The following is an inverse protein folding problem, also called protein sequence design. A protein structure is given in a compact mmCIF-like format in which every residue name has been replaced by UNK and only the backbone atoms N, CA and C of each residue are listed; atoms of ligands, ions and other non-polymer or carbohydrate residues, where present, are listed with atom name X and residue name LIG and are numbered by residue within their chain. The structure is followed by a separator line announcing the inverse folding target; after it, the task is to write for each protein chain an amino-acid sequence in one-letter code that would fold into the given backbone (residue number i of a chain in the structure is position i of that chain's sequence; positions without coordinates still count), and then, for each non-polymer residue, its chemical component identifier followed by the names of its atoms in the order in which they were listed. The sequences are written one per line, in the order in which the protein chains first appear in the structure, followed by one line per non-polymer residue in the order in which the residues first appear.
data_IF_115604971135
#
_entry.id   IF_115604971135
#
_cell.length_a   1.000
_cell.length_b   1.000
_cell.length_c   1.000
_cell.angle_alpha   90.00
_cell.angle_beta   90.00
_cell.angle_gamma   90.00
#
_symmetry.space_group_name_H-M   'P 1'
#
loop_
_entity.id
_entity.type
_entity.pdbx_description
1 polymer ?
#
# COMPACT_ATOMS: atom_id res chain seq x y z
N UNK A 1 -2.55 61.74 -0.13
CA UNK A 1 -2.26 60.78 -0.16
C UNK A 1 -0.90 60.44 -0.28
N UNK A 2 -0.02 60.63 0.95
CA UNK A 2 1.65 60.63 1.06
C UNK A 2 2.36 60.05 0.49
N UNK A 3 2.25 58.76 -0.18
CA UNK A 3 2.67 58.03 -1.20
C UNK A 3 3.17 57.95 -2.97
N UNK A 4 4.13 57.96 -3.08
CA UNK A 4 4.41 58.43 -4.67
C UNK A 4 5.16 57.36 -4.66
N UNK A 5 6.04 57.00 -6.22
CA UNK A 5 6.62 55.87 -6.51
C UNK A 5 7.72 55.07 -5.70
N UNK A 6 8.39 56.47 -5.02
CA UNK A 6 9.26 56.22 -4.17
C UNK A 6 9.00 55.67 -2.91
N UNK A 7 7.85 56.23 -2.62
CA UNK A 7 7.32 55.01 -1.41
C UNK A 7 7.16 53.63 -1.29
N UNK A 8 6.55 53.20 -2.95
CA UNK A 8 6.34 51.86 -3.03
C UNK A 8 7.59 51.11 -2.48
N UNK A 9 9.06 51.36 -3.03
CA UNK A 9 9.98 50.56 -3.04
C UNK A 9 10.36 50.69 -1.14
N UNK A 10 10.20 51.40 -0.33
CA UNK A 10 10.35 51.59 1.14
C UNK A 10 9.07 50.84 1.66
N UNK A 11 7.91 50.62 1.52
CA UNK A 11 6.47 49.98 1.58
C UNK A 11 6.80 48.28 1.78
N UNK A 12 7.35 48.25 0.01
CA UNK A 12 7.90 46.55 -0.29
C UNK A 12 9.25 46.33 0.73
N UNK A 13 9.71 46.99 1.30
CA UNK A 13 10.94 46.64 2.28
C UNK A 13 10.69 46.34 3.49
N UNK A 14 9.53 47.22 4.10
CA UNK A 14 8.47 47.18 5.47
C UNK A 14 8.19 45.66 5.17
N UNK A 15 7.12 45.56 3.96
CA UNK A 15 6.74 44.15 4.38
C UNK A 15 7.52 43.07 4.24
N UNK A 16 8.69 43.24 3.16
CA UNK A 16 9.81 41.96 3.24
C UNK A 16 10.37 41.74 5.11
N UNK A 17 10.44 43.06 5.83
CA UNK A 17 10.81 43.11 6.95
C UNK A 17 9.83 42.32 7.98
N UNK A 18 8.68 42.51 7.54
CA UNK A 18 7.19 42.11 8.44
C UNK A 18 7.07 40.97 8.41
N UNK A 19 7.36 39.95 6.90
CA UNK A 19 7.24 39.09 6.51
C UNK A 19 9.05 38.11 7.73
N UNK A 20 9.84 38.59 7.51
CA UNK A 20 10.89 37.89 8.65
C UNK A 20 10.69 38.00 10.09
N UNK A 21 10.41 39.07 10.36
CA UNK A 21 9.91 38.84 11.63
C UNK A 21 8.61 37.92 12.09
N UNK A 22 7.52 37.67 11.29
CA UNK A 22 5.98 36.74 11.31
C UNK A 22 7.06 35.32 11.46
N UNK A 23 7.93 35.07 10.60
CA UNK A 23 8.52 33.73 10.25
C UNK A 23 9.44 33.29 11.24
N UNK A 24 10.00 34.63 12.02
CA UNK A 24 10.80 34.07 13.73
C UNK A 24 9.63 33.87 14.64
N UNK A 25 8.68 34.61 14.47
CA UNK A 25 7.24 34.07 15.54
C UNK A 25 6.59 32.86 15.00
N UNK A 26 6.87 32.03 13.99
CA UNK A 26 5.97 31.14 13.41
C UNK A 26 4.85 31.63 13.49
N UNK A 27 4.30 32.42 12.87
CA UNK A 27 3.24 33.26 12.48
C UNK A 27 2.88 33.19 10.55
N UNK A 28 2.93 32.06 10.23
CA UNK A 28 3.28 31.57 9.18
C UNK A 28 2.37 32.65 7.34
N UNK A 29 0.98 32.40 8.69
CA UNK A 29 -0.17 32.99 7.49
C UNK A 29 0.02 34.52 7.23
N UNK A 30 1.20 35.03 8.32
CA UNK A 30 1.13 36.75 8.24
C UNK A 30 2.67 36.52 7.36
N UNK A 31 3.40 35.84 7.52
CA UNK A 31 4.67 35.90 7.03
C UNK A 31 4.60 35.44 5.36
N UNK A 32 3.88 34.57 4.85
CA UNK A 32 3.51 34.43 3.36
C UNK A 32 2.56 35.80 3.06
N UNK A 33 1.65 36.43 3.81
CA UNK A 33 1.06 37.77 2.81
C UNK A 33 1.98 38.84 3.02
N UNK A 34 2.89 38.59 4.12
CA UNK A 34 3.75 40.14 4.00
C UNK A 34 4.72 39.83 2.71
N UNK A 35 5.49 38.53 2.38
CA UNK A 35 5.65 38.65 1.52
C UNK A 35 5.30 39.00 -0.06
N UNK A 36 4.08 38.18 0.16
CA UNK A 36 3.46 39.23 -1.64
C UNK A 36 2.64 40.08 -1.25
N UNK A 37 2.80 40.53 -0.54
CA UNK A 37 2.37 41.94 -0.56
C UNK A 37 3.56 43.00 -1.18
N UNK A 38 5.21 42.14 -0.30
CA UNK A 38 6.53 43.18 -0.51
C UNK A 38 6.80 42.79 -2.30
N UNK A 39 6.20 41.50 -2.76
CA UNK A 39 6.44 40.94 -4.17
C UNK A 39 5.85 41.91 -4.98
N UNK A 40 4.19 41.86 -4.35
CA UNK A 40 3.41 43.09 -5.63
C UNK A 40 3.86 44.29 -5.34
N UNK A 41 4.23 44.89 -5.00
CA UNK A 41 5.21 46.18 -4.32
C UNK A 41 6.70 46.21 -5.27
N UNK A 42 6.77 45.52 -5.57
CA UNK A 42 8.01 45.45 -6.47
C UNK A 42 9.66 45.22 -6.13
N UNK A 43 9.61 44.37 -4.75
CA UNK A 43 10.80 43.80 -4.20
C UNK A 43 11.33 43.12 -5.67
N UNK A 44 13.01 42.91 -6.05
CA UNK A 44 13.89 41.73 -6.78
C UNK A 44 13.60 40.65 -5.94
N UNK A 45 13.41 39.41 -6.80
CA UNK A 45 13.10 38.30 -6.61
C UNK A 45 14.65 37.50 -5.92
N UNK A 46 15.91 38.36 -6.41
CA UNK A 46 16.95 38.07 -5.98
C UNK A 46 16.89 38.27 -4.47
N UNK A 47 16.05 39.08 -4.09
CA UNK A 47 16.13 39.50 -2.25
C UNK A 47 15.14 38.15 -1.69
N UNK A 48 13.88 38.52 -2.76
CA UNK A 48 12.80 37.61 -1.75
C UNK A 48 13.23 35.94 -1.71
N UNK A 49 13.51 35.45 -2.74
CA UNK A 49 13.56 33.91 -2.80
C UNK A 49 14.73 33.92 -1.86
N UNK A 50 15.53 34.22 -1.42
CA UNK A 50 16.39 33.56 -0.07
C UNK A 50 15.08 33.61 1.31
N UNK A 51 14.53 34.58 1.43
CA UNK A 51 13.72 35.08 2.29
C UNK A 51 12.45 33.99 2.58
N UNK A 52 11.71 33.27 1.48
CA UNK A 52 11.27 32.60 1.02
C UNK A 52 11.07 31.22 1.53
N UNK A 53 12.53 30.79 0.70
CA UNK A 53 13.36 29.49 1.51
C UNK A 53 13.13 29.42 3.00
N UNK A 54 13.72 30.33 3.64
CA UNK A 54 13.76 29.75 5.00
C UNK A 54 12.36 29.55 5.61
N UNK A 55 11.34 30.73 5.40
CA UNK A 55 10.17 30.35 5.59
C UNK A 55 9.39 29.29 5.25
N UNK A 56 9.80 28.64 4.10
CA UNK A 56 9.67 27.14 3.85
C UNK A 56 10.31 26.03 4.48
N UNK A 57 11.43 26.33 5.01
CA UNK A 57 12.34 25.12 5.79
C UNK A 57 11.87 25.43 6.97
N UNK A 58 11.12 26.72 7.56
CA UNK A 58 10.42 26.85 9.30
C UNK A 58 9.13 26.03 9.09
N UNK A 59 8.30 26.35 7.72
CA UNK A 59 6.84 25.33 7.78
C UNK A 59 7.39 24.28 7.93
N UNK A 60 8.21 23.45 7.32
CA UNK A 60 8.34 21.84 7.11
C UNK A 60 8.97 22.03 8.27
N UNK A 61 9.45 22.31 9.38
CA UNK A 61 10.23 22.11 10.63
C UNK A 61 9.26 22.05 11.57
N UNK A 62 8.58 22.78 11.35
CA UNK A 62 7.46 23.21 12.22
C UNK A 62 5.95 22.15 12.04
N UNK A 63 5.78 21.97 10.76
CA UNK A 63 4.84 20.56 10.44
C UNK A 63 5.22 19.36 10.67
N UNK A 64 7.00 18.89 10.37
CA UNK A 64 7.29 17.51 10.76
C UNK A 64 7.31 17.60 12.52
N UNK A 65 7.08 18.61 13.32
CA UNK A 65 7.00 18.18 14.93
C UNK A 65 5.58 18.23 14.68
N UNK A 66 4.67 18.72 14.52
CA UNK A 66 3.05 18.49 14.46
C UNK A 66 2.77 16.97 14.06
N UNK A 67 3.13 16.50 12.92
CA UNK A 67 3.13 15.12 12.55
C UNK A 67 4.19 14.32 13.34
N UNK A 68 4.63 14.60 14.54
CA UNK A 68 6.01 13.55 15.11
C UNK A 68 4.74 13.66 17.04
N UNK A 69 3.67 14.41 16.98
CA UNK A 69 3.31 14.95 18.06
C UNK A 69 1.36 14.27 17.59
N UNK A 70 1.98 13.80 16.57
CA UNK A 70 0.04 13.34 16.27
C UNK A 70 -0.74 14.49 15.79
N UNK A 71 -0.47 15.95 15.94
CA UNK A 71 -1.51 16.94 15.46
C UNK A 71 -1.20 17.21 13.35
N UNK A 72 -2.01 15.98 13.45
CA UNK A 72 -2.23 15.73 11.79
C UNK A 72 -2.87 16.89 11.14
N UNK A 73 -3.64 17.90 11.97
CA UNK A 73 -4.06 18.70 10.85
C UNK A 73 -3.48 20.01 10.91
N UNK A 74 -2.74 20.27 12.04
CA UNK A 74 -2.10 21.52 11.91
C UNK A 74 -1.07 20.85 10.88
N UNK A 75 -0.30 20.26 10.69
CA UNK A 75 1.10 19.55 9.85
C UNK A 75 0.56 19.77 8.63
N UNK A 76 -0.93 19.01 8.22
CA UNK A 76 -1.85 19.05 6.84
C UNK A 76 -2.21 20.50 6.46
N UNK A 77 -2.40 21.64 7.23
CA UNK A 77 -2.30 23.12 6.83
C UNK A 77 -1.08 23.52 6.57
N UNK A 78 -0.05 23.20 7.47
CA UNK A 78 1.31 24.01 6.88
C UNK A 78 2.01 23.48 5.94
N UNK A 79 1.69 22.51 5.53
CA UNK A 79 2.03 21.79 4.32
C UNK A 79 1.70 22.42 3.02
N UNK A 80 0.62 22.41 3.22
CA UNK A 80 -0.18 22.76 2.15
C UNK A 80 0.29 24.56 1.78
N UNK A 81 0.42 25.15 3.08
CA UNK A 81 0.63 26.62 2.76
C UNK A 81 2.89 26.38 2.11
N UNK A 82 3.54 25.49 2.18
CA UNK A 82 4.19 24.78 1.61
C UNK A 82 4.08 24.73 0.25
N UNK A 83 2.92 23.97 -0.02
CA UNK A 83 2.85 23.94 -1.60
C UNK A 83 2.34 24.98 -2.18
N UNK A 84 1.27 25.95 -1.79
CA UNK A 84 1.22 27.13 -2.35
C UNK A 84 2.25 28.75 -2.14
N UNK A 85 3.22 28.22 -1.65
CA UNK A 85 4.34 29.03 -2.19
C UNK A 85 4.86 29.03 -3.17
N UNK A 86 5.12 27.13 -3.70
CA UNK A 86 5.51 27.47 -5.39
C UNK A 86 5.10 26.20 -5.72
N UNK A 87 3.90 26.30 -6.26
CA UNK A 87 3.31 24.82 -6.55
C UNK A 87 3.71 24.04 -7.29
N UNK A 88 4.89 24.93 -8.39
CA UNK A 88 5.61 24.26 -9.67
C UNK A 88 6.43 23.24 -8.83
N UNK A 89 7.12 23.67 -7.65
CA UNK A 89 8.17 23.13 -7.08
C UNK A 89 8.04 21.94 -5.87
N UNK A 90 7.03 22.66 -5.38
CA UNK A 90 6.51 22.32 -3.95
C UNK A 90 5.37 20.84 -3.50
N UNK A 91 5.31 20.27 -4.93
CA UNK A 91 4.22 19.20 -5.43
C UNK A 91 4.04 18.41 -3.95
N UNK A 92 5.26 17.72 -3.90
CA UNK A 92 5.64 16.79 -2.84
C UNK A 92 4.98 16.97 -1.35
N UNK A 93 4.79 18.04 -1.18
CA UNK A 93 4.35 18.80 0.12
C UNK A 93 2.90 18.90 0.05
N UNK A 94 2.35 18.95 -1.17
CA UNK A 94 0.73 18.61 -1.35
C UNK A 94 0.26 17.08 -0.87
N UNK A 95 1.32 16.76 -1.10
CA UNK A 95 1.25 15.19 -1.15
C UNK A 95 1.57 14.42 0.48
N UNK A 96 2.09 15.20 1.20
CA UNK A 96 2.16 15.07 2.37
C UNK A 96 1.48 15.61 3.69
N UNK A 97 1.04 16.97 3.02
CA UNK A 97 -0.18 16.88 3.57
C UNK A 97 -1.46 16.69 3.15
N UNK A 98 -1.87 15.59 1.70
CA UNK A 98 -2.77 14.80 1.75
C UNK A 98 -2.88 13.67 2.72
N UNK A 99 -1.63 13.11 3.06
CA UNK A 99 -1.33 12.14 3.96
C UNK A 99 -1.66 12.51 4.92
N UNK A 100 -1.34 13.81 6.04
CA UNK A 100 -1.46 14.19 7.14
C UNK A 100 -2.83 14.49 7.32
N UNK A 101 -3.96 14.84 6.61
CA UNK A 101 -5.33 14.78 6.21
C UNK A 101 -6.03 13.64 6.66
N UNK A 102 -5.67 12.51 5.70
CA UNK A 102 -5.53 11.39 6.10
C UNK A 102 -5.97 10.93 7.90
N UNK A 103 -4.65 11.16 8.65
CA UNK A 103 -4.26 10.97 9.92
C UNK A 103 -4.69 11.58 10.89
N UNK A 104 -5.39 12.73 9.92
CA UNK A 104 -6.71 13.26 11.00
C UNK A 104 -7.84 13.06 10.99
N UNK A 105 -8.19 12.12 10.08
CA UNK A 105 -9.19 11.87 9.49
C UNK A 105 -10.39 12.90 9.16
N UNK A 106 -9.62 13.82 8.38
CA UNK A 106 -9.91 14.90 8.05
C UNK A 106 -10.50 14.79 6.28
N UNK A 107 -11.77 13.36 6.29
CA UNK A 107 -11.39 12.89 5.01
C UNK A 107 -12.02 14.32 3.39
N UNK A 108 -12.45 15.10 3.58
CA UNK A 108 -12.99 16.26 2.91
C UNK A 108 -11.61 16.89 2.49
N UNK A 109 -10.95 17.42 3.58
CA UNK A 109 -9.78 17.89 3.30
C UNK A 109 -8.37 17.18 2.64
N UNK A 110 -8.64 15.98 3.01
CA UNK A 110 -7.69 14.97 2.48
C UNK A 110 -7.92 14.71 1.00
N UNK A 111 -9.70 14.64 0.20
CA UNK A 111 -9.24 14.51 -0.98
C UNK A 111 -9.45 16.03 -1.65
N UNK A 112 -9.49 16.77 -1.46
CA UNK A 112 -9.15 18.21 -1.81
C UNK A 112 -7.65 18.20 -1.95
N UNK A 113 -7.08 17.62 -1.43
CA UNK A 113 -5.62 17.67 -1.66
C UNK A 113 -5.01 16.22 -3.18
N UNK A 114 -5.59 15.37 -2.65
CA UNK A 114 -4.90 14.80 -3.35
C UNK A 114 -5.89 15.31 -4.90
N UNK A 115 -7.29 15.15 -4.94
CA UNK A 115 -8.01 15.52 -6.39
C UNK A 115 -6.53 16.92 -7.16
N UNK A 116 -6.45 17.82 -6.41
CA UNK A 116 -5.04 18.41 -6.78
C UNK A 116 -4.38 17.65 -7.35
N UNK A 117 -3.45 16.75 -6.64
CA UNK A 117 -2.17 15.95 -6.87
C UNK A 117 -2.51 15.19 -8.36
N UNK A 118 -4.04 14.61 -8.26
CA UNK A 118 -4.68 14.19 -9.36
C UNK A 118 -4.37 14.91 -10.54
N UNK A 119 -4.92 15.85 -11.11
CA UNK A 119 -5.12 17.10 -11.79
C UNK A 119 -4.04 17.54 -12.50
N UNK A 120 -2.69 17.83 -11.44
CA UNK A 120 -1.75 17.98 -12.14
C UNK A 120 -0.84 16.26 -12.75
N UNK A 121 -1.43 15.87 -12.14
CA UNK A 121 -0.71 14.43 -12.72
C UNK A 121 0.51 13.71 -12.03
N UNK A 122 0.66 14.50 -10.19
CA UNK A 122 1.84 14.22 -9.72
C UNK A 122 2.02 12.29 -9.29
N UNK A 123 3.66 12.52 -9.86
CA UNK A 123 3.80 10.90 -10.11
C UNK A 123 4.87 10.53 -8.84
N UNK A 124 5.73 11.97 -8.52
CA UNK A 124 6.47 11.50 -7.48
C UNK A 124 7.32 10.39 -7.25
N UNK A 125 8.13 10.55 -8.41
CA UNK A 125 9.06 9.75 -8.49
C UNK A 125 10.93 10.57 -8.06
N UNK A 126 11.02 9.16 -6.96
CA UNK A 126 12.46 9.88 -7.00
C UNK A 126 13.79 9.03 -7.21
N UNK A 127 14.80 9.68 -7.35
CA UNK A 127 15.55 9.10 -8.00
C UNK A 127 16.61 8.92 -6.49
N UNK A 128 17.22 8.04 -6.25
CA UNK A 128 18.14 7.00 -5.13
C UNK A 128 19.24 6.86 -5.81
N UNK A 129 20.19 6.96 -4.70
CA UNK A 129 21.74 6.62 -5.21
C UNK A 129 22.18 5.95 -4.33
N UNK A 130 23.06 4.76 -4.66
CA UNK A 130 23.54 3.80 -3.76
C UNK A 130 25.01 3.44 -4.61
N UNK A 131 25.96 3.05 -3.66
CA UNK A 131 27.42 3.26 -4.14
C UNK A 131 27.95 1.82 -2.96
N UNK A 132 28.94 1.04 -3.12
CA UNK A 132 29.51 0.08 -3.04
C UNK A 132 30.69 0.57 -1.94
N UNK A 133 30.73 0.87 -0.54
CA UNK A 133 31.99 0.84 -0.03
C UNK A 133 33.26 -0.39 -0.06
N UNK A 134 34.20 0.23 -0.49
CA UNK A 134 34.92 -1.13 -1.16
C UNK A 134 35.81 -2.28 0.41
N UNK A 135 35.51 -1.04 1.07
CA UNK A 135 36.24 -1.87 2.66
C UNK A 135 35.41 -2.67 3.01
N UNK A 136 34.41 -2.20 3.24
CA UNK A 136 33.46 -3.70 3.67
C UNK A 136 32.91 -4.13 2.73
N UNK A 137 32.86 -4.02 1.41
CA UNK A 137 31.88 -4.47 0.37
C UNK A 137 30.24 -4.59 0.28
N UNK A 138 30.09 -3.31 1.61
CA UNK A 138 28.21 -2.91 1.43
C UNK A 138 27.88 -2.14 0.68
N UNK A 139 26.87 -2.11 0.26
CA UNK A 139 26.09 -1.20 -0.50
C UNK A 139 25.53 -0.01 0.41
N UNK A 140 25.73 0.90 0.40
CA UNK A 140 24.62 2.17 1.11
C UNK A 140 24.18 3.52 0.10
N UNK A 141 22.88 3.50 0.87
CA UNK A 141 22.14 4.76 -0.07
C UNK A 141 22.69 6.13 0.30
N UNK A 142 22.96 6.62 -0.25
CA UNK A 142 23.69 8.26 -0.48
C UNK A 142 22.83 9.23 -0.55
N UNK A 143 22.49 9.87 0.17
CA UNK A 143 21.27 11.38 0.52
C UNK A 143 20.92 12.12 -0.87
N UNK A 144 22.04 12.08 -1.30
CA UNK A 144 21.80 13.41 -2.44
C UNK A 144 23.15 13.04 -3.25
N UNK A 145 22.50 13.73 -4.82
CA UNK A 145 22.96 13.49 -6.70
C UNK A 145 24.49 14.31 -5.96
N UNK A 146 24.52 15.13 -5.44
CA UNK A 146 26.05 16.08 -5.22
C UNK A 146 27.19 15.01 -4.43
N UNK A 147 26.75 14.18 -3.21
CA UNK A 147 27.40 13.86 -2.51
C UNK A 147 27.63 12.62 -3.15
N UNK A 148 26.83 11.67 -3.77
CA UNK A 148 26.92 10.84 -4.96
C UNK A 148 28.11 10.92 -6.05
N UNK A 149 27.76 12.28 -6.99
CA UNK A 149 28.64 12.55 -7.78
C UNK A 149 30.00 12.74 -7.19
N UNK A 150 30.67 13.33 -5.86
CA UNK A 150 31.75 13.33 -5.30
C UNK A 150 32.47 11.82 -5.06
N UNK A 151 31.19 10.92 -4.66
CA UNK A 151 31.53 9.43 -3.97
C UNK A 151 32.03 8.79 -5.37
N UNK A 152 31.43 8.67 -6.46
CA UNK A 152 31.83 8.22 -7.33
C UNK A 152 33.15 8.05 -8.14
N UNK A 153 33.83 9.25 -8.09
CA UNK A 153 34.98 9.61 -8.14
C UNK A 153 36.14 9.11 -7.58
N UNK A 154 35.55 8.43 -5.91
CA UNK A 154 36.71 8.07 -5.15
C UNK A 154 36.98 6.71 -5.68
N UNK A 155 38.20 5.97 -5.18
CA UNK A 155 38.67 5.09 -5.04
C UNK A 155 38.06 4.05 -3.99
N UNK A 156 37.46 4.26 -2.98
CA UNK A 156 37.05 3.66 -1.68
C UNK A 156 35.63 3.17 -1.93
N UNK A 157 35.27 3.75 -2.93
CA UNK A 157 34.02 3.41 -3.58
C UNK A 157 33.70 2.82 -5.35
N UNK A 158 32.94 2.22 -5.13
CA UNK A 158 32.56 0.71 -6.37
C UNK A 158 30.86 1.27 -6.88
N UNK A 159 30.48 0.11 -7.95
CA UNK A 159 29.30 0.30 -8.54
C UNK A 159 28.33 1.09 -8.40
N UNK A 160 28.89 2.76 -8.42
CA UNK A 160 27.69 3.56 -8.65
C UNK A 160 26.41 3.23 -9.03
N UNK A 161 25.03 3.08 -8.43
CA UNK A 161 23.71 3.04 -9.06
C UNK A 161 22.85 3.71 -8.84
N UNK A 162 21.84 4.38 -9.75
CA UNK A 162 20.64 5.08 -9.79
C UNK A 162 19.50 4.52 -9.41
N UNK A 163 18.33 4.40 -9.04
CA UNK A 163 17.29 4.02 -9.24
C UNK A 163 16.02 4.83 -9.14
N UNK A 164 15.29 4.86 -9.91
CA UNK A 164 14.12 5.66 -9.91
C UNK A 164 12.55 4.85 -8.86
N UNK A 165 12.38 5.52 -7.62
CA UNK A 165 11.02 4.82 -7.10
C UNK A 165 9.68 5.03 -8.11
N UNK A 166 8.71 3.77 -7.25
CA UNK A 166 7.86 3.66 -8.26
C UNK A 166 6.95 5.02 -8.15
N UNK A 167 6.15 5.12 -9.36
CA UNK A 167 5.02 6.17 -9.39
C UNK A 167 4.84 6.67 -8.03
N UNK A 168 3.87 7.30 -7.34
CA UNK A 168 2.96 7.62 -6.37
C UNK A 168 1.48 8.21 -6.99
N UNK A 169 1.36 7.80 -8.54
CA UNK A 169 -0.01 8.27 -8.98
C UNK A 169 -1.13 7.41 -8.78
N UNK A 170 -0.66 5.99 -8.58
CA UNK A 170 -1.79 4.77 -8.43
C UNK A 170 -2.14 4.64 -7.19
N UNK A 171 -1.26 5.20 -5.97
CA UNK A 171 -1.77 5.60 -4.42
C UNK A 171 -2.44 6.94 -4.24
N UNK A 172 -2.32 7.64 -5.05
CA UNK A 172 -3.08 9.06 -5.18
C UNK A 172 -4.58 8.91 -5.09
N UNK A 173 -4.97 7.84 -6.75
CA UNK A 173 -5.83 7.33 -7.02
C UNK A 173 -6.48 6.54 -5.89
N UNK A 174 -6.02 5.72 -5.89
CA UNK A 174 -6.59 4.56 -4.72
C UNK A 174 -7.21 5.16 -3.54
N UNK A 175 -6.58 6.12 -3.04
CA UNK A 175 -6.86 7.29 -2.09
C UNK A 175 -8.01 8.11 -2.21
N UNK A 176 -8.08 8.42 -3.65
CA UNK A 176 -9.27 9.50 -3.56
C UNK A 176 -10.71 8.68 -3.71
N UNK A 177 -10.18 7.22 -4.29
CA UNK A 177 -11.45 6.44 -4.73
C UNK A 177 -11.87 5.81 -2.74
N UNK A 178 -10.95 5.42 -2.33
CA UNK A 178 -10.97 5.20 -0.69
C UNK A 178 -11.88 5.86 -0.02
N UNK A 179 -11.50 7.35 -0.13
CA UNK A 179 -12.01 8.44 0.61
C UNK A 179 -13.69 8.43 -0.32
N UNK A 180 -14.10 9.03 -1.10
CA UNK A 180 -15.02 8.81 -1.62
C UNK A 180 -16.36 7.74 -1.29
N UNK A 181 -15.73 6.14 -1.08
CA UNK A 181 -16.38 5.68 -0.49
C UNK A 181 -16.40 5.52 0.79
N UNK A 182 -15.41 5.74 1.71
CA UNK A 182 -15.76 6.27 3.12
C UNK A 182 -17.00 7.38 3.03
N UNK A 183 -17.11 8.46 2.11
CA UNK A 183 -17.69 9.37 1.88
C UNK A 183 -19.44 8.37 1.49
N UNK A 184 -19.31 7.51 1.08
CA UNK A 184 -20.86 6.91 0.31
C UNK A 184 -20.44 7.14 -0.95
N UNK A 185 -19.56 8.02 -1.48
CA UNK A 185 -19.84 7.90 -3.05
C UNK A 185 -19.52 7.10 -3.72
N UNK A 186 -19.55 5.89 -4.13
CA UNK A 186 -19.37 4.84 -4.86
C UNK A 186 -19.23 4.86 -5.94
N UNK A 187 -20.27 5.80 -6.97
CA UNK A 187 -19.77 5.64 -8.37
C UNK A 187 -19.02 7.04 -8.63
N UNK A 188 -18.31 8.08 -7.52
CA UNK A 188 -17.32 8.63 -7.61
C UNK A 188 -15.95 8.08 -7.33
N UNK A 189 -15.97 7.01 -6.43
CA UNK A 189 -15.00 6.23 -6.54
C UNK A 189 -14.72 5.58 -7.87
N UNK A 190 -15.20 4.70 -8.75
CA UNK A 190 -15.14 4.11 -9.89
C UNK A 190 -14.71 4.97 -10.57
N UNK A 191 -15.49 6.16 -11.10
CA UNK A 191 -15.33 6.93 -11.90
C UNK A 191 -13.85 7.73 -12.08
N UNK A 192 -13.31 8.23 -10.62
CA UNK A 192 -11.70 8.37 -10.43
C UNK A 192 -10.58 7.36 -11.40
N UNK A 193 -11.49 5.70 -10.59
CA UNK A 193 -9.99 4.75 -11.01
C UNK A 193 -10.38 4.99 -12.60
N UNK A 194 -11.72 4.66 -13.18
CA UNK A 194 -11.84 4.72 -14.62
C UNK A 194 -10.92 5.44 -15.32
N UNK A 195 -11.24 6.78 -15.16
CA UNK A 195 -10.57 7.86 -15.43
C UNK A 195 -8.95 7.90 -15.73
N UNK A 196 -8.48 7.58 -14.54
CA UNK A 196 -6.75 7.25 -14.53
C UNK A 196 -6.53 5.90 -15.00
N UNK A 197 -6.97 4.51 -15.49
CA UNK A 197 -7.11 3.78 -16.32
C UNK A 197 -6.85 4.08 -17.49
N UNK A 198 -8.07 4.98 -17.98
CA UNK A 198 -8.01 5.74 -19.29
C UNK A 198 -6.54 6.26 -20.13
N UNK A 199 -6.03 6.91 -18.68
CA UNK A 199 -4.64 7.46 -19.04
C UNK A 199 -3.24 7.16 -19.23
N UNK A 200 -3.67 5.55 -18.19
CA UNK A 200 -2.68 4.72 -18.17
C UNK A 200 -2.93 3.26 -18.46
N UNK A 201 -3.16 2.98 -19.70
CA UNK A 201 -4.25 1.44 -19.38
C UNK A 201 -2.99 -0.10 -19.19
N UNK A 202 -2.04 0.68 -19.29
CA UNK A 202 -0.62 -0.65 -18.97
C UNK A 202 -0.04 -0.47 -17.37
N UNK A 203 -1.00 0.35 -16.57
CA UNK A 203 -0.59 0.27 -15.48
C UNK A 203 -1.00 -0.59 -14.20
N UNK A 204 -0.60 -1.80 -14.08
CA UNK A 204 -0.96 -2.66 -13.43
C UNK A 204 -1.68 -2.44 -12.06
N UNK A 205 -0.75 -1.52 -11.53
CA UNK A 205 -1.50 -1.02 -10.08
C UNK A 205 -2.80 -0.47 -9.95
N UNK A 206 -3.08 0.24 -11.17
CA UNK A 206 -4.50 0.91 -11.25
C UNK A 206 -5.37 -0.15 -11.55
N UNK A 207 -5.48 -1.35 -12.42
CA UNK A 207 -5.86 -2.46 -12.61
C UNK A 207 -6.53 -3.17 -11.05
N UNK A 208 -5.39 -3.32 -10.55
CA UNK A 208 -5.24 -3.89 -8.79
C UNK A 208 -6.44 -2.95 -7.95
N UNK A 209 -6.01 -1.78 -7.95
CA UNK A 209 -6.86 -0.68 -7.07
C UNK A 209 -8.36 -0.96 -7.69
N UNK A 210 -8.75 -0.84 -8.68
CA UNK A 210 -9.96 -1.81 -9.56
C UNK A 210 -10.81 -2.34 -8.79
N UNK A 211 -10.02 -3.44 -9.03
CA UNK A 211 -10.58 -4.72 -8.54
C UNK A 211 -10.75 -5.09 -7.12
N UNK A 212 -9.61 -4.31 -6.01
CA UNK A 212 -9.61 -3.85 -4.99
C UNK A 212 -11.23 -3.20 -4.47
N UNK A 213 -11.44 -2.34 -5.06
CA UNK A 213 -12.66 -1.47 -4.91
C UNK A 213 -13.79 -2.41 -5.41
N UNK A 214 -14.11 -3.11 -6.27
CA UNK A 214 -14.90 -3.79 -6.55
C UNK A 214 -15.07 -5.30 -5.73
N UNK A 215 -13.80 -5.44 -5.48
CA UNK A 215 -14.63 -5.97 -3.74
C UNK A 215 -14.66 -5.73 -2.76
N UNK A 216 -14.70 -4.49 -2.63
CA UNK A 216 -15.00 -3.69 -1.04
C UNK A 216 -16.46 -3.95 -1.28
N UNK A 217 -16.90 -3.11 -2.78
CA UNK A 217 -18.26 -3.06 -3.17
C UNK A 217 -19.37 -4.26 -3.25
N UNK A 218 -18.54 -6.17 -3.04
CA UNK A 218 -18.91 -7.00 -3.26
C UNK A 218 -19.11 -7.56 -4.79
N UNK A 219 -18.74 -6.65 -5.64
CA UNK A 219 -18.96 -6.86 -7.22
C UNK A 219 -17.63 -7.85 -7.66
N UNK A 220 -17.90 -9.29 -7.33
CA UNK A 220 -17.25 -10.42 -7.08
C UNK A 220 -16.48 -10.21 -8.46
N UNK A 221 -17.80 -10.35 -9.80
CA UNK A 221 -17.36 -10.75 -11.00
C UNK A 221 -16.56 -9.31 -11.47
N UNK A 222 -16.63 -8.06 -11.48
CA UNK A 222 -15.95 -7.07 -11.76
C UNK A 222 -14.33 -7.51 -11.32
N UNK A 223 -14.38 -7.38 -9.90
CA UNK A 223 -13.28 -7.86 -9.49
C UNK A 223 -12.31 -9.44 -10.27
N UNK A 224 -13.20 -10.35 -10.69
CA UNK A 224 -12.21 -11.53 -11.38
C UNK A 224 -12.24 -10.69 -12.56
N UNK A 225 -12.99 -10.03 -13.45
CA UNK A 225 -12.47 -9.49 -14.80
C UNK A 225 -11.16 -8.44 -14.99
N UNK A 226 -11.03 -7.61 -13.59
CA UNK A 226 -10.34 -6.82 -13.41
C UNK A 226 -8.53 -8.00 -12.86
N UNK A 227 -8.96 -8.63 -12.26
CA UNK A 227 -8.07 -9.77 -11.59
C UNK A 227 -7.33 -10.64 -12.72
N UNK A 228 -8.15 -10.91 -13.91
CA UNK A 228 -7.74 -11.64 -15.28
C UNK A 228 -7.11 -10.37 -16.02
N UNK A 229 -6.95 -9.21 -15.83
CA UNK A 229 -6.47 -8.37 -16.50
C UNK A 229 -5.26 -7.83 -16.13
N UNK A 230 -5.05 -7.77 -14.73
CA UNK A 230 -3.37 -7.88 -14.12
C UNK A 230 -3.16 -9.58 -14.46
N UNK A 231 -3.30 -10.20 -14.52
CA UNK A 231 -2.61 -11.54 -15.17
C UNK A 231 -1.77 -11.43 -16.43
N UNK A 232 -2.61 -10.81 -17.40
CA UNK A 232 -2.31 -11.07 -18.56
C UNK A 232 -1.18 -10.00 -18.96
N UNK A 233 -1.07 -8.85 -17.68
CA UNK A 233 0.38 -8.18 -17.66
C UNK A 233 1.22 -8.80 -16.86
N UNK A 234 0.97 -9.52 -15.87
CA UNK A 234 1.92 -10.08 -14.90
C UNK A 234 1.67 -11.19 -14.99
N UNK A 235 1.68 -12.17 -15.43
CA UNK A 235 1.25 -13.95 -15.64
C UNK A 235 1.97 -14.49 -14.48
N UNK A 236 3.75 -13.63 -13.82
CA UNK A 236 4.04 -14.47 -12.89
C UNK A 236 4.00 -13.78 -11.07
N UNK A 237 2.98 -13.32 -11.11
CA UNK A 237 2.79 -12.28 -9.79
C UNK A 237 1.65 -13.31 -8.79
N UNK A 238 2.34 -14.13 -7.95
CA UNK A 238 1.46 -15.24 -6.91
C UNK A 238 0.35 -14.52 -6.90
N UNK A 239 0.22 -13.39 -6.09
CA UNK A 239 -0.57 -12.93 -5.22
C UNK A 239 -2.00 -12.30 -6.40
N UNK A 240 -1.55 -11.68 -7.54
CA UNK A 240 -3.12 -12.43 -8.52
C UNK A 240 -3.45 -12.99 -8.16
N UNK A 241 -2.63 -14.27 -8.74
CA UNK A 241 -3.85 -15.81 -8.43
C UNK A 241 -4.70 -16.21 -7.31
N UNK A 242 -3.72 -15.93 -6.11
CA UNK A 242 -4.25 -16.11 -4.36
C UNK A 242 -5.42 -15.08 -4.40
N UNK A 243 -5.49 -13.76 -4.86
CA UNK A 243 -6.80 -13.43 -4.95
C UNK A 243 -7.85 -13.85 -5.78
N UNK A 244 -7.59 -14.19 -6.51
CA UNK A 244 -8.68 -15.15 -7.26
C UNK A 244 -9.16 -16.33 -7.32
N UNK A 245 -7.83 -16.63 -6.34
CA UNK A 245 -8.63 -18.48 -5.57
C UNK A 245 -9.26 -17.79 -4.25
N UNK A 246 -9.37 -16.83 -3.76
CA UNK A 246 -10.03 -16.21 -2.30
C UNK A 246 -11.33 -16.21 -3.06
N UNK A 247 -11.36 -15.34 -3.77
CA UNK A 247 -12.64 -14.84 -4.27
C UNK A 247 -13.50 -15.97 -5.47
N UNK A 248 -12.98 -16.79 -5.89
CA UNK A 248 -13.67 -17.84 -6.58
C UNK A 248 -14.38 -18.78 -5.58
N UNK A 249 -13.30 -18.76 -4.45
CA UNK A 249 -13.58 -19.34 -3.21
C UNK A 249 -15.14 -18.80 -2.71
N UNK A 250 -14.87 -17.95 -2.45
CA UNK A 250 -16.35 -16.91 -2.11
C UNK A 250 -17.61 -17.19 -2.86
N UNK A 251 -17.16 -17.57 -4.37
CA UNK A 251 -18.69 -17.44 -5.11
C UNK A 251 -18.81 -19.08 -5.39
N UNK A 252 -17.99 -19.65 -4.66
CA UNK A 252 -18.49 -21.30 -4.64
C UNK A 252 -17.75 -21.94 -6.04
N UNK A 253 -16.94 -21.46 -6.53
CA UNK A 253 -16.24 -22.00 -7.85
C UNK A 253 -15.30 -22.82 -7.17
N UNK A 254 -15.19 -23.96 -6.43
CA UNK A 254 -14.14 -24.86 -6.01
C UNK A 254 -12.97 -24.98 -6.95
N UNK A 255 -13.36 -25.52 -8.41
CA UNK A 255 -11.96 -26.06 -9.47
C UNK A 255 -11.24 -25.01 -9.82
N UNK A 256 -11.49 -23.78 -9.95
CA UNK A 256 -10.93 -22.54 -9.99
C UNK A 256 -10.26 -21.76 -8.82
N UNK A 257 -11.05 -21.66 -8.11
CA UNK A 257 -10.35 -21.11 -6.41
C UNK A 257 -8.61 -22.94 -6.56
N UNK A 258 -9.10 -23.55 -6.39
CA UNK A 258 -8.18 -24.54 -6.35
C UNK A 258 -6.86 -24.25 -7.29
N UNK A 259 -7.66 -23.98 -8.97
CA UNK A 259 -6.26 -23.83 -9.90
C UNK A 259 -5.27 -22.58 -9.43
N UNK A 260 -6.35 -22.01 -9.17
CA UNK A 260 -5.43 -20.41 -8.67
C UNK A 260 -4.88 -20.74 -7.36
N UNK A 261 -5.32 -21.41 -6.40
CA UNK A 261 -4.23 -21.48 -5.33
C UNK A 261 -3.14 -22.03 -5.88
N UNK A 262 -3.23 -23.32 -6.58
CA UNK A 262 -2.01 -24.21 -6.78
C UNK A 262 -1.13 -23.18 -8.12
N UNK A 263 -1.23 -23.01 -8.81
CA UNK A 263 -0.88 -22.19 -9.39
C UNK A 263 0.36 -20.86 -8.35
N UNK A 264 -0.96 -20.24 -7.24
CA UNK A 264 -0.08 -19.09 -6.42
C UNK A 264 1.08 -19.77 -6.03
N UNK A 265 1.25 -20.86 -5.33
CA UNK A 265 2.49 -21.95 -4.36
C UNK A 265 3.30 -21.76 -5.65
N UNK A 266 3.00 -22.41 -6.57
CA UNK A 266 3.82 -22.61 -8.14
C UNK A 266 4.77 -21.45 -8.50
N UNK A 267 4.55 -20.01 -8.31
CA UNK A 267 4.90 -19.48 -8.34
C UNK A 267 5.64 -18.68 -7.23
N UNK A 268 5.09 -18.44 -5.95
CA UNK A 268 5.87 -18.32 -4.49
C UNK A 268 5.30 -19.71 -3.85
N UNK A 269 6.52 -20.66 -3.99
CA UNK A 269 6.18 -21.44 -2.50
C UNK A 269 6.09 -21.17 -1.23
N UNK A 270 6.49 -19.81 -0.60
CA UNK A 270 6.64 -19.41 0.31
C UNK A 270 5.25 -18.50 0.96
N UNK A 271 4.17 -18.57 0.20
CA UNK A 271 3.06 -17.94 0.22
C UNK A 271 1.83 -19.02 1.42
N UNK A 272 2.35 -18.98 2.19
CA UNK A 272 1.25 -19.81 3.56
C UNK A 272 0.22 -19.49 3.50
N UNK A 273 -0.42 -18.65 3.05
CA UNK A 273 -2.32 -18.13 3.08
C UNK A 273 -2.39 -19.29 1.44
N UNK A 274 -1.77 -19.50 1.01
CA UNK A 274 -2.54 -19.90 -0.58
C UNK A 274 -2.47 -21.35 -0.11
N UNK A 275 -1.61 -22.29 0.65
CA UNK A 275 -1.36 -23.36 1.23
C UNK A 275 -2.81 -24.00 2.29
N UNK A 276 -3.01 -22.73 3.12
CA UNK A 276 -4.09 -22.95 4.28
C UNK A 276 -5.35 -22.75 3.44
N UNK A 277 -5.70 -21.71 2.63
CA UNK A 277 -7.18 -21.70 1.79
C UNK A 277 -7.04 -22.89 0.93
N UNK A 278 -5.88 -23.70 0.22
CA UNK A 278 -6.20 -24.90 -0.25
C UNK A 278 -6.60 -25.85 0.05
N UNK A 279 -5.91 -26.08 1.55
CA UNK A 279 -6.74 -27.03 2.57
C UNK A 279 -7.88 -26.61 3.06
N UNK A 280 -8.32 -25.42 3.26
CA UNK A 280 -9.45 -25.29 3.62
C UNK A 280 -10.52 -25.67 2.56
N UNK A 281 -10.22 -25.33 1.16
CA UNK A 281 -11.11 -25.63 0.43
C UNK A 281 -11.67 -27.08 -0.05
N UNK A 282 -10.11 -27.57 0.06
CA UNK A 282 -10.18 -29.24 0.15
C UNK A 282 -11.32 -29.57 1.45
N UNK A 283 -11.22 -29.56 2.49
CA UNK A 283 -11.91 -29.47 3.66
C UNK A 283 -13.28 -28.98 3.89
N UNK A 284 -13.43 -28.23 2.81
CA UNK A 284 -14.83 -27.48 2.87
C UNK A 284 -15.59 -28.50 2.11
N UNK A 285 -17.03 -28.94 3.24
CA UNK A 285 -18.07 -30.16 3.57
C UNK A 285 -17.57 -31.27 4.01
N UNK A 286 -16.31 -31.23 4.79
CA UNK A 286 -15.87 -32.36 5.89
C UNK A 286 -16.88 -32.48 6.92
N UNK A 287 -17.23 -31.02 7.26
CA UNK A 287 -18.55 -31.26 8.67
C UNK A 287 -19.66 -31.90 8.17
N UNK A 288 -20.41 -31.26 6.89
CA UNK A 288 -21.65 -32.20 6.61
C UNK A 288 -21.17 -33.60 6.56
N UNK A 289 -19.73 -34.33 6.45
CA UNK A 289 -19.73 -35.35 6.01
C UNK A 289 -20.06 -36.42 7.83
N UNK A 290 -19.21 -35.34 8.68
CA UNK A 290 -19.10 -35.54 9.77
C UNK A 290 -20.38 -35.80 10.36
N UNK A 291 -21.56 -35.02 9.99
CA UNK A 291 -23.06 -34.44 10.29
C UNK A 291 -23.41 -35.71 10.26
N UNK A 292 -23.71 -36.27 8.53
CA UNK A 292 -24.19 -37.57 8.26
C UNK A 292 -24.11 -38.78 8.78
N UNK A 293 -22.63 -38.76 8.83
CA UNK A 293 -21.78 -39.95 9.64
C UNK A 293 -22.68 -40.04 11.23
N UNK A 294 -22.78 -39.01 11.86
CA UNK A 294 -23.16 -39.21 13.30
C UNK A 294 -24.56 -39.38 13.06
N UNK A 295 -25.23 -39.07 12.51
CA UNK A 295 -27.00 -38.95 12.09
C UNK A 295 -27.31 -40.35 11.85
N UNK A 296 -26.43 -41.72 11.39
CA UNK A 296 -26.57 -42.73 11.26
C UNK A 296 -27.45 -44.02 11.89
N UNK A 297 -27.99 -44.90 11.77
CA UNK A 297 -28.21 -45.46 12.67
C UNK A 297 -27.40 -47.35 12.58
N UNK A 298 -28.27 -48.40 13.39
CA UNK A 298 -27.12 -49.32 12.99
C UNK A 298 -27.67 -50.03 12.10
N UNK A 299 -28.66 -49.59 10.97
CA UNK A 299 -29.35 -50.92 10.30
C UNK A 299 -27.90 -51.03 8.82
N UNK A 300 -28.06 -52.65 8.01
CA UNK A 300 -27.09 -53.06 7.47
C UNK A 300 -26.80 -51.66 5.96
N UNK A 301 -27.91 -51.08 5.75
CA UNK A 301 -27.83 -49.98 4.82
C UNK A 301 -27.23 -48.61 5.91
N UNK A 302 -27.12 -48.45 7.21
CA UNK A 302 -26.59 -47.32 7.47
C UNK A 302 -24.81 -47.81 7.83
N UNK A 303 -24.75 -48.76 8.14
CA UNK A 303 -22.98 -49.27 8.07
C UNK A 303 -22.45 -48.80 6.88
N UNK A 304 -23.00 -49.17 5.64
CA UNK A 304 -22.43 -49.24 4.44
C UNK A 304 -22.30 -47.94 3.89
N UNK A 305 -23.73 -46.87 4.09
CA UNK A 305 -23.62 -45.34 3.79
C UNK A 305 -22.20 -44.95 5.03
N UNK A 306 -21.94 -45.16 6.41
CA UNK A 306 -21.12 -45.28 7.22
C UNK A 306 -19.83 -45.08 6.74
N UNK A 307 -19.45 -46.37 6.49
CA UNK A 307 -18.37 -46.97 5.34
C UNK A 307 -17.79 -45.97 4.05
N UNK A 308 -18.99 -45.59 2.97
CA UNK A 308 -18.78 -44.98 2.15
C UNK A 308 -18.18 -43.05 2.58
N UNK A 309 -18.95 -42.81 3.49
CA UNK A 309 -18.90 -41.45 4.07
C UNK A 309 -17.06 -41.56 4.50
N UNK A 310 -16.82 -42.53 5.30
CA UNK A 310 -15.38 -42.87 6.04
C UNK A 310 -14.59 -42.35 5.20
N UNK A 311 -14.56 -43.03 4.01
CA UNK A 311 -13.64 -43.51 2.93
C UNK A 311 -13.10 -41.77 1.92
N UNK A 312 -14.65 -41.21 1.76
CA UNK A 312 -14.53 -40.22 1.54
C UNK A 312 -13.61 -39.17 2.38
N UNK A 313 -13.68 -39.18 3.42
CA UNK A 313 -13.47 -38.12 4.69
C UNK A 313 -12.14 -38.64 4.63
N UNK A 314 -11.57 -39.97 4.30
CA UNK A 314 -10.08 -40.46 4.69
C UNK A 314 -9.72 -39.91 3.03
N UNK A 315 -10.01 -39.83 2.04
CA UNK A 315 -9.73 -39.01 0.63
C UNK A 315 -9.13 -37.67 0.69
N UNK A 316 -10.19 -36.92 1.39
CA UNK A 316 -9.98 -35.43 1.29
C UNK A 316 -8.59 -35.34 2.53
N UNK A 317 -8.34 -36.09 3.41
CA UNK A 317 -7.16 -35.94 4.16
C UNK A 317 -6.39 -36.58 3.74
N UNK A 318 -6.28 -37.27 2.68
CA UNK A 318 -5.17 -38.03 2.08
C UNK A 318 -4.43 -37.13 1.11
N UNK A 319 -5.27 -36.42 0.53
CA UNK A 319 -4.78 -35.32 -0.51
C UNK A 319 -3.99 -34.01 0.43
N UNK A 320 -4.85 -33.62 1.51
CA UNK A 320 -4.21 -32.53 2.62
C UNK A 320 -3.09 -32.78 3.01
N UNK A 321 -2.35 -33.73 3.28
CA UNK A 321 -0.97 -34.33 4.08
C UNK A 321 0.08 -33.92 2.98
N UNK A 322 -0.06 -33.68 2.01
CA UNK A 322 1.10 -33.79 1.03
C UNK A 322 1.37 -31.50 0.78
N UNK A 323 -0.09 -31.43 0.92
CA UNK A 323 -0.01 -29.80 1.01
C UNK A 323 0.78 -28.86 2.72
N UNK A 324 0.03 -29.64 3.70
CA UNK A 324 0.49 -29.71 4.66
C UNK A 324 1.99 -29.49 5.44
N UNK A 325 2.25 -31.16 4.62
CA UNK A 325 3.83 -31.39 4.61
C UNK A 325 4.77 -30.10 4.19
N UNK A 326 4.46 -29.49 3.00
CA UNK A 326 5.09 -28.54 2.22
C UNK A 326 4.93 -27.18 3.00
N UNK A 327 3.76 -27.11 3.73
CA UNK A 327 3.78 -25.77 4.36
C UNK A 327 4.12 -25.80 5.68
N UNK A 328 4.33 -27.09 6.60
CA UNK A 328 5.60 -27.13 7.83
C UNK A 328 6.99 -27.48 7.07
N UNK A 329 7.53 -27.52 5.82
CA UNK A 329 8.73 -27.29 5.46
C UNK A 329 9.27 -25.68 5.16
N UNK A 330 8.46 -25.08 4.92
CA UNK A 330 8.45 -23.58 4.62
C UNK A 330 9.04 -23.10 5.45
N UNK A 331 7.63 -23.09 6.94
CA UNK A 331 7.99 -22.64 7.59
C UNK A 331 7.40 -23.39 9.63
N UNK A 332 7.50 -23.44 10.16
CA UNK A 332 7.03 -24.41 11.09
C UNK A 332 5.03 -23.73 11.80
N UNK A 333 4.57 -23.50 10.71
CA UNK A 333 3.20 -22.83 11.33
C UNK A 333 2.21 -23.79 11.91
N UNK A 334 1.96 -23.18 12.99
CA UNK A 334 1.30 -24.04 14.30
C UNK A 334 0.27 -24.77 13.89
N UNK A 335 -0.64 -23.82 13.28
CA UNK A 335 -1.80 -24.72 11.97
C UNK A 335 -1.87 -25.39 11.60
N UNK A 336 -1.24 -25.53 10.57
CA UNK A 336 -0.37 -26.45 9.96
C UNK A 336 0.19 -27.93 10.27
N UNK A 337 0.58 -27.53 11.02
CA UNK A 337 1.21 -28.74 12.11
C UNK A 337 0.07 -29.25 13.01
N UNK A 338 -0.98 -28.70 13.48
CA UNK A 338 -2.21 -29.03 14.40
C UNK A 338 -2.72 -29.69 13.84
N UNK A 339 -3.05 -29.10 12.43
CA UNK A 339 -4.10 -29.96 11.13
C UNK A 339 -4.25 -30.91 10.90
N UNK A 340 -2.29 -30.81 10.72
CA UNK A 340 -1.68 -32.37 9.99
C UNK A 340 -1.91 -33.19 11.09
N UNK A 341 -1.62 -33.41 12.64
CA UNK A 341 -1.75 -33.64 13.58
C UNK A 341 -2.89 -34.66 14.07
N UNK A 342 -4.14 -33.57 13.57
CA UNK A 342 -5.32 -34.40 14.01
C UNK A 342 -5.75 -34.90 12.43
N UNK A 343 -5.42 -34.69 11.01
CA UNK A 343 -5.55 -35.68 10.18
C UNK A 343 -4.93 -37.12 10.30
N UNK A 344 -3.43 -36.97 11.10
CA UNK A 344 -3.06 -38.59 10.68
C UNK A 344 -3.74 -39.27 12.05
N UNK A 345 -4.27 -38.11 13.58
CA UNK A 345 -5.17 -39.03 14.48
C UNK A 345 -6.28 -39.71 14.14
N UNK A 346 -7.19 -39.31 12.59
CA UNK A 346 -8.10 -39.59 11.84
C UNK A 346 -7.75 -40.89 11.29
N UNK A 347 -6.81 -40.73 10.66
CA UNK A 347 -6.52 -41.75 9.56
C UNK A 347 -5.46 -43.34 10.30
N UNK A 348 -5.13 -42.82 11.38
CA UNK A 348 -4.66 -43.98 12.48
C UNK A 348 -2.87 -44.03 12.35
N UNK A 349 -2.64 -42.71 11.49
CA UNK A 349 -1.33 -43.13 12.09
C UNK A 349 -0.76 -42.10 12.89
N UNK A 350 -0.29 -43.61 13.66
CA UNK A 350 0.65 -43.06 14.91
C UNK A 350 1.83 -42.42 14.89
N UNK A 351 2.47 -42.39 14.07
CA UNK A 351 4.03 -42.58 13.77
C UNK A 351 3.61 -40.56 13.28
N UNK A 352 3.09 -39.91 12.83
CA UNK A 352 2.98 -38.78 11.98
C UNK A 352 2.00 -38.01 13.31
N UNK A 353 1.19 -38.72 13.86
CA UNK A 353 0.59 -37.59 15.24
C UNK A 353 1.60 -37.50 16.06
N UNK A 354 2.49 -38.48 16.60
CA UNK A 354 3.63 -37.94 17.51
C UNK A 354 4.68 -37.58 17.02
N UNK A 355 5.18 -37.29 15.89
CA UNK A 355 5.95 -36.11 15.12
C UNK A 355 5.33 -35.04 15.13
N UNK A 356 3.79 -34.67 14.94
CA UNK A 356 3.27 -33.40 14.53
C UNK A 356 3.30 -32.67 16.31
N UNK A 357 2.83 -33.38 17.00
CA UNK A 357 3.11 -33.48 18.47
C UNK A 357 4.17 -32.90 19.26
N UNK A 358 5.90 -33.93 18.88
CA UNK A 358 6.22 -33.38 19.05
C UNK A 358 7.13 -31.83 18.63
N UNK A 359 6.42 -31.25 17.06
CA UNK A 359 6.94 -30.11 17.00
C UNK A 359 6.15 -28.78 17.47
N UNK A 360 4.62 -29.03 18.02
CA UNK A 360 3.87 -28.49 18.97
C UNK A 360 4.54 -27.67 20.20
N UNK A 361 5.24 -28.54 20.83
CA UNK A 361 6.11 -28.83 22.20
C UNK A 361 6.81 -27.96 22.63
N UNK A 362 8.01 -27.77 20.98
CA UNK A 362 8.83 -26.98 20.82
C UNK A 362 8.78 -25.58 20.73
#
# INVERSE_FOLDING_TARGET
SLFDSSDDKIKSQVMLLYGKIHTSMEDFSLAIKAFDMSRNMGISNQILSPELSKLETAIITSAVGDNETENFSEAAKKLKMVYDINPDINQQYLYYAASSAVNSNDLSLALEYYLILRDIKYEGIETKYYITDVSNETEIEISSETEFNLLKKSKDYSNPREEETESKFPEIVKNIAIIYKQLGQNDMALAAIETARASNPDDVGLIITAANIYFELDDKEAFKLAMSEAIEKEPNNPILYYNLGVVSGELGEKESARTYYEKSIELDPTNENSYLNLVALILDGEQEIVNEMNSLGTSRSDNLRYDELKITREELYKECVPILKSLIEIGANQDAVKTLMNIYGTLGDNEGYKEMKGLLQN
#
